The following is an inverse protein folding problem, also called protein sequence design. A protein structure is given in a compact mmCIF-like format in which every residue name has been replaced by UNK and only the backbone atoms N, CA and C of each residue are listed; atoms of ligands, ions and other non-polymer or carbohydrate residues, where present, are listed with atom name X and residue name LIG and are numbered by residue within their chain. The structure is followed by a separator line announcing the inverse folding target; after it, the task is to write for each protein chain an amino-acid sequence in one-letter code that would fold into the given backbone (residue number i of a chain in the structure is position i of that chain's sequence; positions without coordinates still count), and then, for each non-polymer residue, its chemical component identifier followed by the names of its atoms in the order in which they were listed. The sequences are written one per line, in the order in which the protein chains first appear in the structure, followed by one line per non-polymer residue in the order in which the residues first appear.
data_IF_512570960491
#
_entry.id   IF_512570960491
#
_cell.length_a   1.000
_cell.length_b   1.000
_cell.length_c   1.000
_cell.angle_alpha   90.00
_cell.angle_beta   90.00
_cell.angle_gamma   90.00
#
_symmetry.space_group_name_H-M   'P 1'
#
loop_
_entity.id
_entity.type
_entity.pdbx_description
1 polymer ?
#
# COMPACT_ATOMS: atom_id res chain seq x y z
N UNK A 1 -46.20 61.18 -45.39
CA UNK A 1 -44.80 60.61 -46.30
C UNK A 1 -44.30 59.66 -45.49
N UNK A 2 -43.75 57.75 -45.60
CA UNK A 2 -43.28 57.21 -45.44
C UNK A 2 -42.69 56.60 -46.36
N UNK A 3 -40.97 56.60 -46.07
CA UNK A 3 -40.95 55.23 -47.11
C UNK A 3 -40.39 54.09 -46.71
N UNK A 4 -40.80 53.48 -48.23
CA UNK A 4 -40.56 51.96 -48.00
C UNK A 4 -39.81 51.33 -47.65
N UNK A 5 -39.80 50.06 -46.90
CA UNK A 5 -39.34 49.10 -46.69
C UNK A 5 -37.88 48.34 -47.36
N UNK A 6 -36.86 48.46 -47.16
CA UNK A 6 -36.13 47.20 -47.73
C UNK A 6 -36.32 45.83 -47.43
N UNK A 7 -37.28 44.84 -47.75
CA UNK A 7 -36.76 43.62 -47.33
C UNK A 7 -35.35 42.85 -47.96
N UNK A 8 -34.49 42.54 -46.78
CA UNK A 8 -33.48 41.67 -47.26
C UNK A 8 -34.21 40.31 -47.05
N UNK A 9 -33.55 39.77 -48.78
CA UNK A 9 -34.02 38.06 -48.77
C UNK A 9 -32.63 37.50 -47.52
N UNK A 10 -33.27 36.95 -46.93
CA UNK A 10 -32.59 35.80 -45.82
C UNK A 10 -32.33 34.52 -46.91
N UNK A 11 -31.22 34.50 -47.02
CA UNK A 11 -30.31 32.82 -47.69
C UNK A 11 -30.85 31.82 -46.90
N UNK A 12 -31.50 30.85 -47.17
CA UNK A 12 -31.44 29.30 -46.45
C UNK A 12 -30.20 28.52 -46.97
N UNK A 13 -29.14 28.25 -46.03
CA UNK A 13 -28.20 27.69 -45.96
C UNK A 13 -26.95 27.20 -45.19
N UNK A 14 -26.72 27.52 -44.15
CA UNK A 14 -25.36 26.81 -43.21
C UNK A 14 -26.26 25.85 -42.06
N UNK A 15 -26.93 24.69 -41.99
CA UNK A 15 -27.31 24.08 -41.01
C UNK A 15 -25.69 23.54 -40.96
N UNK A 16 -25.07 24.08 -40.58
CA UNK A 16 -23.78 23.43 -40.16
C UNK A 16 -23.87 22.52 -39.09
N UNK A 17 -23.66 20.63 -39.19
CA UNK A 17 -23.73 19.83 -39.09
C UNK A 17 -22.38 19.48 -37.74
N UNK A 18 -22.74 20.47 -37.06
CA UNK A 18 -21.51 20.10 -35.58
C UNK A 18 -21.88 18.76 -35.12
N UNK A 19 -21.46 17.79 -35.55
CA UNK A 19 -21.07 16.59 -35.02
C UNK A 19 -19.93 16.98 -33.85
N UNK A 20 -20.95 17.03 -32.81
CA UNK A 20 -19.90 17.26 -31.10
C UNK A 20 -19.96 16.05 -30.98
N UNK A 21 -18.72 15.44 -31.35
CA UNK A 21 -17.95 13.94 -31.04
C UNK A 21 -17.45 15.00 -29.41
N UNK A 22 -18.73 14.10 -28.56
CA UNK A 22 -18.17 14.11 -27.45
C UNK A 22 -17.27 13.33 -26.87
N UNK A 23 -15.65 13.48 -27.33
CA UNK A 23 -14.66 13.27 -26.63
C UNK A 23 -15.01 12.77 -25.13
N UNK A 24 -14.98 11.79 -24.10
CA UNK A 24 -15.78 11.35 -23.25
C UNK A 24 -14.26 11.76 -22.98
N UNK A 25 -14.06 12.58 -21.95
CA UNK A 25 -12.39 12.68 -21.37
C UNK A 25 -11.93 11.52 -20.59
N UNK A 26 -10.34 11.01 -20.58
CA UNK A 26 -10.91 9.79 -19.67
C UNK A 26 -11.05 10.13 -18.73
N UNK A 27 -11.49 9.66 -17.67
CA UNK A 27 -12.20 9.87 -16.36
C UNK A 27 -10.51 9.56 -15.36
N UNK A 28 -10.30 10.98 -15.33
CA UNK A 28 -8.93 11.62 -15.06
C UNK A 28 -9.13 11.08 -12.91
N UNK A 29 -9.28 10.27 -12.41
CA UNK A 29 -9.38 10.32 -10.98
C UNK A 29 -8.97 11.32 -10.26
N UNK A 30 -8.91 12.23 -9.61
CA UNK A 30 -8.80 12.73 -9.07
C UNK A 30 -8.10 12.30 -7.62
N UNK A 31 -6.84 13.17 -7.05
CA UNK A 31 -6.50 12.06 -5.91
C UNK A 31 -7.33 12.29 -4.72
N UNK A 32 -7.63 13.10 -4.66
CA UNK A 32 -9.34 13.12 -3.47
C UNK A 32 -10.42 12.45 -3.41
N UNK A 33 -10.16 11.69 -4.71
CA UNK A 33 -11.60 10.57 -5.08
C UNK A 33 -10.77 9.26 -4.73
N UNK A 34 -9.51 9.10 -5.17
CA UNK A 34 -8.57 7.53 -4.58
C UNK A 34 -8.29 7.79 -2.87
N UNK A 35 -8.28 8.68 -2.28
CA UNK A 35 -8.49 8.99 -1.14
C UNK A 35 -9.44 9.17 -0.27
N UNK A 36 -10.58 9.47 -0.86
CA UNK A 36 -11.53 8.95 -0.74
C UNK A 36 -12.57 7.30 -0.66
N UNK A 37 -11.91 6.73 -1.84
CA UNK A 37 -12.59 5.57 -1.90
C UNK A 37 -11.46 4.07 -0.69
N UNK A 38 -10.25 5.19 -0.93
CA UNK A 38 -9.18 3.97 0.06
C UNK A 38 -9.48 3.94 1.32
N UNK A 39 -10.45 4.96 2.31
CA UNK A 39 -11.17 5.50 3.69
C UNK A 39 -12.47 4.32 3.68
N UNK A 40 -13.21 4.65 2.31
CA UNK A 40 -14.59 3.74 2.60
C UNK A 40 -14.00 2.33 2.16
N UNK A 41 -13.38 1.78 1.58
CA UNK A 41 -12.44 0.40 1.51
C UNK A 41 -12.03 0.25 3.30
N UNK A 42 -11.59 1.09 3.77
CA UNK A 42 -11.40 0.49 4.81
C UNK A 42 -12.07 0.77 6.44
N UNK A 43 -13.60 1.47 6.08
CA UNK A 43 -14.67 1.47 6.90
C UNK A 43 -14.96 0.14 6.53
N UNK A 44 -15.15 -0.14 5.26
CA UNK A 44 -16.01 -1.35 5.21
C UNK A 44 -15.49 -2.48 5.81
N UNK A 45 -14.03 -2.60 5.58
CA UNK A 45 -13.43 -3.65 5.83
C UNK A 45 -13.40 -3.76 7.76
N UNK A 46 -13.65 -2.68 8.30
CA UNK A 46 -13.93 -2.54 9.79
C UNK A 46 -15.42 -3.03 10.06
N UNK A 47 -16.17 -2.66 9.42
CA UNK A 47 -17.53 -2.79 9.59
C UNK A 47 -18.02 -4.41 9.33
N UNK A 48 -16.98 -5.19 8.04
CA UNK A 48 -17.20 -6.44 7.95
C UNK A 48 -16.67 -7.37 8.98
N UNK A 49 -15.89 -6.91 9.61
CA UNK A 49 -15.00 -7.82 10.81
C UNK A 49 -16.16 -7.47 12.17
N UNK A 50 -15.95 -6.34 12.24
CA UNK A 50 -17.39 -6.07 13.15
C UNK A 50 -18.43 -7.12 13.41
N UNK A 51 -19.21 -7.26 12.31
CA UNK A 51 -20.59 -7.82 11.66
C UNK A 51 -20.42 -9.33 12.17
N UNK A 52 -18.98 -9.89 11.63
CA UNK A 52 -18.63 -11.04 11.41
C UNK A 52 -18.11 -11.94 13.09
N UNK A 53 -18.02 -10.84 14.28
CA UNK A 53 -17.41 -10.93 15.29
C UNK A 53 -15.69 -11.32 15.02
N UNK A 54 -15.27 -11.51 14.19
CA UNK A 54 -13.87 -11.47 14.55
C UNK A 54 -12.92 -9.76 14.80
N UNK A 55 -13.67 -8.88 14.69
CA UNK A 55 -12.62 -7.73 15.05
C UNK A 55 -11.72 -7.92 15.95
N UNK A 56 -12.33 -8.22 17.05
CA UNK A 56 -11.05 -8.18 18.79
C UNK A 56 -9.96 -9.47 17.68
N UNK A 57 -9.89 -11.10 17.36
CA UNK A 57 -8.86 -11.41 17.68
C UNK A 57 -8.24 -10.63 16.40
N UNK A 58 -8.88 -9.54 15.46
CA UNK A 58 -7.99 -9.57 14.64
C UNK A 58 -7.16 -8.04 14.93
N UNK A 59 -7.40 -7.07 15.88
CA UNK A 59 -6.98 -6.18 16.50
C UNK A 59 -5.62 -6.98 17.03
N UNK A 60 -6.01 -7.77 17.83
CA UNK A 60 -5.20 -8.54 18.62
C UNK A 60 -3.65 -9.12 17.85
N UNK A 61 -4.07 -9.81 16.67
CA UNK A 61 -2.83 -10.32 15.75
C UNK A 61 -2.44 -8.98 15.03
N UNK A 62 -2.64 -7.70 15.04
CA UNK A 62 -2.41 -6.75 14.59
C UNK A 62 -1.54 -5.95 15.59
N UNK A 63 -1.70 -5.58 17.06
CA UNK A 63 -0.37 -5.97 18.00
C UNK A 63 0.10 -6.92 17.88
N UNK A 64 0.16 -7.79 17.82
CA UNK A 64 0.92 -9.08 17.99
C UNK A 64 2.13 -9.23 16.58
N UNK A 65 1.72 -8.68 15.57
CA UNK A 65 2.47 -8.49 14.30
C UNK A 65 4.24 -8.18 14.48
N UNK A 66 4.57 -7.38 15.35
CA UNK A 66 5.84 -6.47 15.00
C UNK A 66 6.39 -8.01 16.59
N UNK A 67 5.82 -8.25 17.61
CA UNK A 67 6.65 -9.05 18.45
C UNK A 67 6.94 -10.24 17.56
N UNK A 68 5.75 -10.75 17.31
CA UNK A 68 5.64 -12.19 16.06
C UNK A 68 7.35 -12.17 15.50
N UNK A 69 6.83 -11.05 14.37
CA UNK A 69 8.41 -11.28 13.63
C UNK A 69 9.58 -10.54 13.92
N UNK A 70 9.60 -10.11 15.29
CA UNK A 70 11.03 -9.99 16.01
C UNK A 70 11.43 -11.50 16.72
N UNK A 71 10.35 -12.21 17.23
CA UNK A 71 10.50 -13.47 17.59
C UNK A 71 10.79 -14.47 16.77
N UNK A 72 10.87 -14.66 15.49
CA UNK A 72 11.05 -15.22 14.16
C UNK A 72 12.59 -14.67 13.73
N UNK A 73 12.79 -13.32 13.85
CA UNK A 73 14.31 -12.85 13.44
C UNK A 73 14.96 -13.82 14.58
N UNK A 74 14.68 -13.24 15.90
CA UNK A 74 15.38 -13.88 16.93
C UNK A 74 15.72 -15.62 16.67
N UNK A 75 14.64 -15.92 16.25
CA UNK A 75 14.69 -17.59 16.32
C UNK A 75 15.13 -18.24 14.89
N UNK A 76 15.69 -17.51 13.86
CA UNK A 76 16.14 -17.92 12.60
C UNK A 76 17.75 -17.19 13.08
N UNK A 77 17.69 -16.29 13.71
CA UNK A 77 19.12 -16.10 13.78
C UNK A 77 20.10 -17.31 15.05
N UNK A 78 19.46 -17.96 15.62
CA UNK A 78 19.46 -18.46 16.60
C UNK A 78 20.37 -19.75 15.93
N UNK A 79 19.55 -20.19 14.57
CA UNK A 79 20.02 -21.57 13.92
C UNK A 79 21.06 -21.13 12.90
N UNK A 80 22.15 -21.92 12.90
CA UNK A 80 23.23 -21.63 12.43
C UNK A 80 22.49 -21.86 10.26
N UNK A 81 21.72 -22.77 10.08
CA UNK A 81 21.49 -22.49 9.16
C UNK A 81 20.65 -21.70 8.31
N UNK A 82 19.99 -20.69 9.09
CA UNK A 82 19.04 -19.68 9.48
C UNK A 82 19.33 -18.41 9.41
N UNK A 83 21.16 -18.32 9.73
CA UNK A 83 21.08 -17.20 9.85
C UNK A 83 21.61 -16.02 9.25
N UNK A 84 22.01 -16.72 7.82
CA UNK A 84 22.04 -15.67 6.71
C UNK A 84 20.65 -15.14 5.89
N UNK A 85 19.94 -16.00 6.39
CA UNK A 85 18.02 -15.22 5.77
C UNK A 85 17.79 -14.65 6.91
N UNK A 86 17.99 -14.72 8.16
CA UNK A 86 17.70 -13.51 9.43
C UNK A 86 18.50 -12.26 8.55
N UNK A 87 19.90 -12.04 8.71
CA UNK A 87 20.74 -11.19 8.48
C UNK A 87 20.16 -10.27 7.35
N UNK A 88 19.63 -10.80 5.85
CA UNK A 88 19.12 -10.30 4.83
C UNK A 88 17.49 -9.69 5.35
N UNK A 89 16.95 -10.54 6.35
CA UNK A 89 15.44 -10.00 6.59
C UNK A 89 15.44 -8.90 7.55
N UNK A 90 16.91 -8.49 8.44
CA UNK A 90 16.62 -7.90 8.73
C UNK A 90 17.28 -6.25 8.74
N UNK A 91 18.60 -6.50 7.36
CA UNK A 91 18.97 -5.77 6.73
C UNK A 91 17.95 -5.19 5.89
N UNK A 92 16.53 -6.34 5.15
CA UNK A 92 15.49 -5.83 4.60
C UNK A 92 14.67 -4.94 5.01
N UNK A 93 14.67 -5.49 6.49
CA UNK A 93 13.40 -4.87 7.11
C UNK A 93 13.72 -3.02 7.78
N UNK A 94 14.66 -3.32 8.15
CA UNK A 94 15.52 -2.10 8.31
C UNK A 94 15.40 -0.72 7.41
N UNK A 95 15.57 -1.70 5.63
CA UNK A 95 15.99 -0.62 4.83
C UNK A 95 14.21 0.06 4.58
N UNK A 96 13.48 -1.24 4.55
CA UNK A 96 12.41 -0.54 4.04
C UNK A 96 11.60 -0.03 5.54
N UNK A 97 11.34 0.17 6.35
CA UNK A 97 10.87 0.68 7.51
C UNK A 97 11.56 2.06 7.54
N UNK A 98 12.93 2.29 7.72
CA UNK A 98 13.18 3.87 7.37
C UNK A 98 13.01 4.41 5.96
N UNK A 99 13.18 3.68 4.53
CA UNK A 99 12.59 4.78 3.81
C UNK A 99 11.16 4.95 3.73
N UNK A 100 10.29 3.99 4.45
CA UNK A 100 8.58 4.29 4.85
C UNK A 100 8.65 5.51 6.06
N UNK A 101 9.76 5.43 7.08
CA UNK A 101 9.33 6.53 7.97
C UNK A 101 9.50 8.40 7.06
N UNK A 102 10.76 7.93 5.59
CA UNK A 102 11.10 9.11 5.36
C UNK A 102 9.97 9.65 4.03
N UNK A 103 9.70 8.79 3.65
CA UNK A 103 8.11 8.83 2.84
C UNK A 103 6.55 9.47 3.65
N UNK A 104 6.85 8.71 4.98
CA UNK A 104 5.38 9.36 5.77
C UNK A 104 5.80 10.44 6.14
N UNK A 105 7.20 11.08 6.61
CA UNK A 105 7.21 12.74 7.13
C UNK A 105 7.38 13.54 5.84
N UNK A 106 7.32 12.72 5.05
CA UNK A 106 7.57 14.04 3.73
C UNK A 106 5.65 14.03 2.82
N UNK A 107 5.14 12.81 3.26
CA UNK A 107 3.64 12.78 2.55
C UNK A 107 2.50 13.34 3.53
N UNK A 108 2.78 13.15 4.89
CA UNK A 108 1.87 13.79 6.20
C UNK A 108 0.52 13.31 5.87
N UNK A 109 0.12 12.30 5.21
CA UNK A 109 -1.04 11.68 5.45
C UNK A 109 -1.77 11.41 6.46
N UNK A 110 -2.06 11.81 7.07
CA UNK A 110 -2.68 11.39 8.40
C UNK A 110 -3.59 9.92 8.39
N UNK A 111 -3.51 9.58 9.42
CA UNK A 111 -4.39 7.91 9.55
C UNK A 111 -5.87 8.10 9.84
N UNK A 112 -6.44 6.46 9.91
CA UNK A 112 -7.79 7.17 9.68
C UNK A 112 -8.31 7.30 11.70
N UNK A 113 -7.60 6.88 12.17
CA UNK A 113 -7.70 6.55 13.77
C UNK A 113 -6.90 8.12 14.19
N UNK A 114 -7.17 8.35 15.89
CA UNK A 114 -6.88 9.11 16.98
C UNK A 114 -5.56 9.74 16.57
N UNK A 115 -4.71 8.95 16.24
CA UNK A 115 -3.35 8.98 16.14
C UNK A 115 -2.61 10.07 15.16
N UNK A 116 -2.03 11.34 15.60
CA UNK A 116 -1.72 12.55 14.65
C UNK A 116 -0.28 11.92 13.79
N UNK A 117 0.29 10.87 14.23
CA UNK A 117 1.19 10.42 13.38
C UNK A 117 0.76 10.13 12.27
N UNK A 118 1.96 10.55 10.92
CA UNK A 118 1.28 10.10 9.21
C UNK A 118 1.09 8.35 9.31
N UNK A 119 0.03 8.08 8.17
CA UNK A 119 0.08 7.20 7.84
C UNK A 119 0.33 6.06 6.99
N UNK A 120 0.42 7.15 5.63
CA UNK A 120 0.85 6.46 4.37
C UNK A 120 2.24 6.56 4.08
N UNK A 121 3.47 6.04 4.07
CA UNK A 121 3.31 4.70 3.99
C UNK A 121 3.09 3.71 5.18
N UNK A 122 2.86 2.52 5.56
CA UNK A 122 2.93 1.78 6.94
C UNK A 122 4.13 0.96 6.85
N UNK A 123 5.16 1.20 7.81
CA UNK A 123 6.17 1.03 8.33
C UNK A 123 5.98 -0.48 8.57
N UNK A 124 4.99 -1.10 10.01
CA UNK A 124 4.39 -1.76 9.79
C UNK A 124 4.77 -3.38 8.91
N UNK A 125 3.85 -2.57 7.77
CA UNK A 125 3.35 -3.51 6.69
C UNK A 125 5.02 -4.20 5.62
N UNK A 126 5.73 -2.73 5.40
CA UNK A 126 6.81 -2.53 5.06
C UNK A 126 7.95 -3.29 5.94
N UNK A 127 8.04 -3.24 7.03
CA UNK A 127 9.12 -4.49 7.44
C UNK A 127 8.59 -6.13 7.58
N UNK A 128 7.15 -6.03 8.16
CA UNK A 128 6.58 -7.30 7.49
C UNK A 128 7.05 -7.99 6.47
N UNK A 129 6.23 -7.69 4.89
CA UNK A 129 6.54 -7.56 3.74
C UNK A 129 8.11 -8.06 3.47
N UNK A 130 9.27 -6.89 4.16
CA UNK A 130 10.11 -7.31 3.98
C UNK A 130 10.66 -8.74 4.10
N UNK A 131 10.48 -8.83 5.78
CA UNK A 131 10.69 -10.03 6.21
C UNK A 131 10.06 -11.70 5.78
N UNK A 132 9.11 -11.19 5.02
CA UNK A 132 8.37 -12.53 4.63
C UNK A 132 9.16 -12.68 2.90
N UNK A 133 8.95 -11.70 2.32
CA UNK A 133 10.06 -11.61 1.29
C UNK A 133 11.32 -12.38 1.40
N UNK A 134 12.23 -11.63 1.96
CA UNK A 134 13.65 -12.24 2.50
C UNK A 134 13.48 -14.18 2.59
N UNK A 135 12.69 -14.23 4.05
CA UNK A 135 12.70 -15.62 4.47
C UNK A 135 12.22 -16.36 3.10
N UNK A 136 10.67 -15.95 2.34
CA UNK A 136 10.22 -16.71 1.13
C UNK A 136 11.80 -16.77 0.46
N UNK A 137 12.31 -16.17 0.26
CA UNK A 137 13.87 -16.27 -1.05
C UNK A 137 14.80 -17.50 -0.38
N UNK A 138 14.61 -17.32 0.31
CA UNK A 138 15.26 -18.98 0.93
C UNK A 138 14.42 -20.05 1.04
N UNK A 139 13.09 -20.34 0.79
CA UNK A 139 12.22 -21.21 1.27
C UNK A 139 11.89 -21.87 2.11
N UNK A 140 11.85 -20.22 3.39
CA UNK A 140 11.93 -20.73 4.85
C UNK A 140 10.37 -20.10 5.08
N UNK A 141 9.54 -21.31 5.15
CA UNK A 141 8.13 -21.29 6.03
C UNK A 141 6.97 -20.26 5.16
N UNK A 142 7.13 -19.93 4.17
CA UNK A 142 6.91 -19.18 2.85
C UNK A 142 4.90 -18.97 3.03
N UNK A 143 3.79 -20.40 2.88
CA UNK A 143 2.45 -19.88 3.72
C UNK A 143 2.60 -19.14 5.06
N UNK A 144 3.20 -20.09 5.94
CA UNK A 144 2.67 -19.68 7.07
C UNK A 144 2.98 -17.81 7.59
N UNK A 145 4.09 -17.58 7.41
CA UNK A 145 5.06 -16.17 7.48
C UNK A 145 4.23 -15.04 6.31
N UNK A 146 3.81 -15.49 5.40
CA UNK A 146 2.82 -15.15 4.74
C UNK A 146 1.19 -14.90 5.54
N UNK A 147 0.59 -15.63 5.74
CA UNK A 147 -0.47 -15.92 6.35
C UNK A 147 -0.42 -14.96 7.60
N UNK A 148 0.32 -14.84 8.87
CA UNK A 148 0.78 -14.32 9.63
C UNK A 148 0.88 -13.31 9.44
N UNK A 149 1.35 -12.89 8.95
CA UNK A 149 2.05 -11.21 7.61
C UNK A 149 0.47 -10.72 7.44
N UNK A 150 -0.12 -10.95 6.49
CA UNK A 150 -1.44 -10.79 5.92
C UNK A 150 -2.73 -10.79 6.92
N UNK A 151 -2.58 -11.48 8.33
CA UNK A 151 -3.23 -11.46 9.45
C UNK A 151 -3.24 -10.54 10.31
N UNK A 152 -2.19 -9.79 11.41
CA UNK A 152 -1.44 -9.33 11.42
C UNK A 152 -1.94 -7.65 10.91
N UNK A 153 -1.70 -7.63 9.73
CA UNK A 153 -1.79 -6.16 8.56
C UNK A 153 -3.53 -6.04 8.07
N UNK A 154 -4.19 -6.94 8.30
CA UNK A 154 -5.57 -6.71 8.13
C UNK A 154 -6.02 -6.46 9.47
N UNK A 155 -5.51 -6.89 11.00
CA UNK A 155 -5.91 -6.31 12.07
C UNK A 155 -5.51 -4.92 12.28
N UNK A 156 -4.33 -4.33 11.78
CA UNK A 156 -4.30 -2.95 11.71
C UNK A 156 -5.32 -2.18 10.50
N UNK A 157 -5.65 -2.58 9.82
CA UNK A 157 -7.00 -1.82 8.97
C UNK A 157 -7.82 -1.78 10.20
N UNK A 158 -8.56 -2.63 10.53
CA UNK A 158 -9.59 -3.03 11.52
C UNK A 158 -9.35 -2.75 12.80
N UNK A 159 -8.26 -2.75 13.52
CA UNK A 159 -7.67 -1.30 14.81
C UNK A 159 -8.00 0.22 14.02
N UNK A 160 -8.05 0.33 13.10
CA UNK A 160 -8.30 2.02 12.62
C UNK A 160 -6.77 2.74 12.37
N UNK A 161 -6.11 1.67 12.22
CA UNK A 161 -4.18 2.31 12.38
C UNK A 161 -3.86 2.55 11.10
N UNK A 162 -4.19 2.27 10.06
CA UNK A 162 -3.99 2.30 8.59
C UNK A 162 -5.28 1.91 7.74
N UNK A 163 -5.13 2.41 6.74
CA UNK A 163 -6.34 2.20 5.12
C UNK A 163 -5.52 1.50 4.30
N UNK A 164 -6.18 0.84 3.45
CA UNK A 164 -5.71 -0.15 2.76
C UNK A 164 -4.24 0.28 1.54
N UNK A 165 -4.62 1.51 1.22
CA UNK A 165 -2.94 1.68 0.30
C UNK A 165 -1.79 1.94 1.26
N UNK A 166 -2.18 2.63 2.84
CA UNK A 166 -0.99 2.50 3.52
C UNK A 166 -0.55 1.29 3.29
N UNK A 167 -1.04 0.38 3.52
CA UNK A 167 -0.87 -1.66 4.02
C UNK A 167 -0.16 -1.50 2.90
N UNK A 168 -0.73 -1.50 1.17
CA UNK A 168 -0.03 -2.19 -0.14
C UNK A 168 0.84 -0.73 -0.41
N UNK A 169 1.07 0.16 -0.18
CA UNK A 169 2.14 1.09 -0.34
C UNK A 169 3.46 0.33 0.86
N UNK A 170 3.39 -0.20 1.95
CA UNK A 170 4.30 -0.57 2.90
C UNK A 170 4.68 -1.64 2.46
N UNK A 171 3.73 -2.88 1.81
CA UNK A 171 4.09 -4.24 1.00
C UNK A 171 4.66 -3.94 0.54
N UNK A 172 4.58 -2.94 -0.84
CA UNK A 172 5.34 -3.25 -2.18
C UNK A 172 6.99 -2.57 -1.22
N UNK A 173 6.60 -1.58 -0.44
CA UNK A 173 8.05 -1.07 -0.47
C UNK A 173 9.03 -2.48 0.45
N UNK A 174 8.46 -2.95 1.11
CA UNK A 174 9.01 -4.42 1.74
C UNK A 174 9.95 -4.93 0.96
N UNK A 175 9.06 -5.53 -0.21
CA UNK A 175 9.37 -6.80 -1.16
C UNK A 175 10.15 -5.87 -2.36
N UNK A 176 10.29 -4.81 -2.48
CA UNK A 176 11.73 -3.83 -3.10
C UNK A 176 12.63 -3.97 -2.33
N UNK A 177 12.45 -4.12 -0.93
CA UNK A 177 13.87 -4.25 -0.30
C UNK A 177 14.36 -5.10 0.33
N UNK A 178 13.56 -6.61 0.29
CA UNK A 178 13.69 -7.89 0.27
C UNK A 178 14.60 -7.95 -1.14
N UNK A 179 13.79 -7.90 -2.16
CA UNK A 179 14.87 -8.07 -3.60
C UNK A 179 16.19 -7.18 -3.78
N UNK A 180 16.23 -6.27 -3.04
CA UNK A 180 17.13 -5.38 -3.13
C UNK A 180 18.60 -6.00 -2.17
N UNK A 181 17.59 -6.59 -1.11
CA UNK A 181 19.26 -6.74 0.21
C UNK A 181 19.61 -7.81 -0.35
N UNK A 182 18.78 -9.03 -1.38
CA UNK A 182 19.17 -10.26 -1.48
C UNK A 182 20.22 -10.32 -3.31
N UNK A 183 19.80 -9.16 -3.57
CA UNK A 183 20.83 -8.77 -5.00
C UNK A 183 22.44 -8.32 -4.25
N UNK A 184 21.87 -7.45 -2.86
CA UNK A 184 23.22 -7.29 -2.37
C UNK A 184 24.80 -8.32 -2.04
N UNK A 185 23.31 -9.23 -1.38
CA UNK A 185 23.80 -10.36 -0.65
C UNK A 185 24.69 -11.69 -1.87
N UNK A 186 23.95 -11.58 -3.29
CA UNK A 186 24.37 -12.82 -3.71
C UNK A 186 25.66 -12.23 -4.71
N UNK A 187 25.96 -10.81 -4.94
CA UNK A 187 26.98 -9.89 -5.38
C UNK A 187 28.21 -10.36 -4.28
N UNK A 188 27.92 -9.92 -3.46
CA UNK A 188 29.19 -9.54 -2.52
C UNK A 188 29.59 -11.35 -1.68
N UNK A 189 28.51 -12.41 -2.35
CA UNK A 189 28.81 -13.46 -2.03
C UNK A 189 29.82 -14.33 -2.84
N UNK A 190 29.68 -13.91 -4.27
CA UNK A 190 30.05 -14.19 -5.69
C UNK A 190 31.62 -13.45 -5.93
N UNK A 191 32.02 -12.04 -4.70
CA UNK A 191 33.16 -11.72 -5.36
C UNK A 191 34.14 -12.65 -3.88
N UNK A 192 33.95 -13.51 -2.72
CA UNK A 192 34.26 -14.38 -2.05
C UNK A 192 34.87 -15.65 -2.57
N UNK A 193 34.63 -15.99 -3.74
CA UNK A 193 34.89 -17.34 -4.50
C UNK A 193 35.67 -17.25 -5.58
#
# INVERSE_FOLDING_TARGET
MEPVGSRRCASPNEASVRTRWSVRSPVTMSLRSLVRMDRALGQRVRDVATRGGVAAPLRVAGLALAPTFRGLLVALAARRRTRPAAIEAVAASLLAAGAARVLRDAIGRPRPGPRNDGGFPSRHAAAAAAIAGSTGAHGIGVPVIGIAAATGLLGRIVAGDHDPADIGAGVALGLFASVVCGAATRMLGAERR
#
